data_IF_479182247827
#
_entry.id   IF_479182247827
#
_cell.length_a   1.000
_cell.length_b   1.000
_cell.length_c   1.000
_cell.angle_alpha   90.00
_cell.angle_beta   90.00
_cell.angle_gamma   90.00
#
_symmetry.space_group_name_H-M   'P 1'
#
loop_
_entity.id
_entity.type
_entity.pdbx_description
1 polymer ?
#
# COMPACT_ATOMS: atom_id res chain seq x y z
N UNK A 1 14.25 -51.51 -62.39
CA UNK A 1 14.85 -50.71 -61.65
C UNK A 1 14.24 -50.31 -60.56
N UNK A 2 14.71 -50.04 -59.59
CA UNK A 2 14.66 -48.98 -58.25
C UNK A 2 13.98 -48.50 -58.50
N UNK A 3 12.58 -49.29 -57.66
CA UNK A 3 12.03 -48.51 -56.03
C UNK A 3 12.47 -47.35 -55.60
N UNK A 4 11.91 -46.61 -54.62
CA UNK A 4 11.47 -45.19 -54.04
C UNK A 4 10.25 -45.22 -53.64
N UNK A 5 10.68 -45.54 -51.86
CA UNK A 5 8.95 -45.10 -51.51
C UNK A 5 8.96 -44.31 -50.88
N UNK A 6 7.98 -43.44 -51.63
CA UNK A 6 7.53 -42.04 -50.58
C UNK A 6 6.79 -42.53 -49.38
N UNK A 7 7.53 -42.22 -48.26
CA UNK A 7 6.83 -42.16 -46.88
C UNK A 7 4.95 -41.83 -46.66
N UNK A 8 3.88 -42.31 -46.49
CA UNK A 8 3.24 -41.79 -45.52
C UNK A 8 3.23 -40.59 -44.22
N UNK A 9 2.49 -39.55 -44.48
CA UNK A 9 2.62 -38.33 -43.56
C UNK A 9 2.33 -39.31 -42.03
N UNK A 10 3.03 -38.80 -41.00
CA UNK A 10 2.68 -39.71 -39.52
C UNK A 10 1.29 -39.11 -38.96
N UNK A 11 0.13 -39.74 -38.78
CA UNK A 11 -1.02 -39.57 -37.96
C UNK A 11 -0.58 -38.87 -36.70
N UNK A 12 -1.02 -37.26 -36.76
CA UNK A 12 -1.27 -36.15 -35.94
C UNK A 12 -1.87 -37.19 -34.62
N UNK A 13 -0.75 -36.96 -33.14
CA UNK A 13 -1.23 -37.42 -32.21
C UNK A 13 -1.70 -35.99 -31.70
N UNK A 14 -3.48 -36.38 -31.39
CA UNK A 14 -3.54 -35.21 -30.28
C UNK A 14 -2.87 -35.11 -28.94
N UNK A 15 -2.42 -33.69 -28.55
CA UNK A 15 -2.01 -33.34 -27.99
C UNK A 15 -2.88 -33.76 -26.34
N UNK A 16 -1.84 -34.32 -25.33
CA UNK A 16 -2.48 -34.78 -23.86
C UNK A 16 -3.37 -33.64 -23.64
N UNK A 17 -4.22 -34.00 -22.65
CA UNK A 17 -5.51 -32.65 -22.39
C UNK A 17 -4.69 -32.12 -20.66
N UNK A 18 -4.62 -30.52 -21.36
CA UNK A 18 -4.04 -29.79 -20.37
C UNK A 18 -4.83 -29.82 -18.89
N UNK A 19 -3.86 -29.92 -17.66
CA UNK A 19 -3.55 -30.47 -16.25
C UNK A 19 -4.87 -29.64 -15.83
N UNK A 20 -6.13 -29.91 -15.27
CA UNK A 20 -7.56 -28.72 -14.89
C UNK A 20 -7.08 -27.72 -14.03
N UNK A 21 -7.29 -26.42 -14.53
CA UNK A 21 -6.57 -25.34 -13.72
C UNK A 21 -7.39 -25.37 -12.23
N UNK A 22 -6.06 -25.07 -11.35
CA UNK A 22 -7.11 -25.06 -10.29
C UNK A 22 -8.08 -24.08 -10.05
N UNK A 23 -9.22 -24.47 -9.62
CA UNK A 23 -10.95 -24.09 -9.49
C UNK A 23 -10.24 -23.00 -8.29
N UNK A 24 -10.04 -21.87 -8.60
CA UNK A 24 -10.06 -20.87 -7.08
C UNK A 24 -11.08 -20.97 -6.49
N UNK A 25 -11.10 -21.42 -5.59
CA UNK A 25 -12.60 -21.43 -4.48
C UNK A 25 -12.99 -20.09 -4.23
N UNK A 26 -13.75 -19.15 -4.42
CA UNK A 26 -13.73 -17.77 -3.93
C UNK A 26 -14.17 -18.11 -2.49
N UNK A 27 -12.82 -17.59 -1.74
CA UNK A 27 -12.77 -18.11 -0.14
C UNK A 27 -13.95 -17.18 0.48
N UNK A 28 -14.90 -17.34 1.04
CA UNK A 28 -16.29 -16.93 1.80
C UNK A 28 -15.43 -16.12 3.27
N UNK A 29 -14.30 -16.43 3.66
CA UNK A 29 -14.20 -15.78 5.46
C UNK A 29 -12.84 -14.80 5.03
N UNK A 30 -12.75 -13.95 5.53
CA UNK A 30 -11.37 -12.73 6.38
C UNK A 30 -10.36 -13.82 6.70
N UNK A 31 -9.14 -14.32 5.57
CA UNK A 31 -7.95 -14.42 6.17
C UNK A 31 -7.51 -13.93 7.51
N UNK A 32 -7.76 -14.12 8.83
CA UNK A 32 -6.15 -13.20 9.40
C UNK A 32 -5.39 -14.18 9.13
N UNK A 33 -4.28 -14.19 8.00
CA UNK A 33 -3.31 -14.84 7.92
C UNK A 33 -2.32 -14.34 9.85
N UNK A 34 -1.20 -15.81 9.89
CA UNK A 34 -0.09 -14.91 11.01
C UNK A 34 0.38 -13.95 10.29
N UNK A 35 0.09 -12.94 10.88
CA UNK A 35 0.60 -11.92 9.79
C UNK A 35 2.13 -12.08 9.51
N UNK A 36 2.34 -12.43 7.85
CA UNK A 36 3.67 -12.00 7.44
C UNK A 36 4.57 -10.73 8.21
N UNK A 37 5.76 -11.15 8.77
CA UNK A 37 6.21 -9.87 9.33
C UNK A 37 6.93 -8.70 8.42
N UNK A 38 6.03 -7.88 8.79
CA UNK A 38 6.33 -6.21 7.98
C UNK A 38 8.10 -5.97 7.16
N UNK A 39 7.74 -5.89 6.28
CA UNK A 39 8.65 -5.89 5.40
C UNK A 39 9.02 -4.54 4.98
N UNK A 40 10.38 -4.47 4.22
CA UNK A 40 10.70 -2.89 3.66
C UNK A 40 10.51 -2.83 1.88
N UNK A 41 9.48 -2.13 1.69
CA UNK A 41 10.01 -2.14 0.28
C UNK A 41 11.01 -1.47 -0.39
N UNK A 42 11.20 -2.17 -1.92
CA UNK A 42 12.56 -1.35 -2.61
C UNK A 42 11.79 -0.16 -3.29
N UNK A 43 13.04 0.95 -2.73
CA UNK A 43 12.90 2.36 -3.39
C UNK A 43 12.60 2.36 -5.12
N UNK A 44 11.24 2.80 -5.38
CA UNK A 44 10.71 2.58 -6.86
C UNK A 44 10.54 4.48 -7.23
N UNK A 45 10.72 4.67 -8.86
CA UNK A 45 10.30 5.94 -9.01
C UNK A 45 8.56 5.78 -9.52
N UNK A 46 8.00 7.19 -8.79
CA UNK A 46 6.50 7.35 -9.10
C UNK A 46 5.88 6.96 -10.48
N UNK A 47 4.68 6.27 -10.65
CA UNK A 47 4.50 5.89 -12.41
C UNK A 47 4.03 7.03 -12.37
N UNK A 48 4.55 7.58 -13.39
CA UNK A 48 3.66 8.43 -14.07
C UNK A 48 2.86 8.37 -15.63
N UNK A 49 2.27 9.01 -15.89
CA UNK A 49 1.37 8.55 -17.55
C UNK A 49 2.24 9.03 -18.45
N UNK A 50 2.43 8.14 -19.48
CA UNK A 50 2.99 8.47 -21.00
C UNK A 50 2.81 9.79 -21.12
N UNK A 51 4.32 10.49 -21.28
CA UNK A 51 4.01 12.15 -22.14
C UNK A 51 2.92 12.95 -21.27
N UNK A 52 3.13 13.01 -19.41
CA UNK A 52 2.88 13.56 -18.95
C UNK A 52 3.09 14.91 -18.68
N UNK A 53 2.00 15.65 -18.61
CA UNK A 53 2.58 17.08 -18.67
C UNK A 53 3.54 17.74 -17.58
N UNK A 54 2.97 17.08 -16.36
CA UNK A 54 3.29 17.29 -15.25
C UNK A 54 4.33 16.13 -14.44
N UNK A 55 5.26 16.83 -13.41
CA UNK A 55 6.02 15.85 -13.02
C UNK A 55 6.07 15.28 -11.69
N UNK A 56 4.77 15.08 -10.90
CA UNK A 56 3.91 14.90 -10.00
C UNK A 56 2.75 14.29 -10.40
N UNK A 57 2.61 13.39 -9.38
CA UNK A 57 1.14 12.40 -9.68
C UNK A 57 0.08 12.92 -9.16
N UNK A 58 -1.08 13.14 -10.17
CA UNK A 58 -2.17 13.68 -9.70
C UNK A 58 -3.10 12.77 -9.58
N UNK A 59 -4.05 12.51 -8.36
CA UNK A 59 -4.67 11.63 -8.15
C UNK A 59 -5.80 11.79 -8.74
N UNK A 60 -6.43 12.66 -9.33
CA UNK A 60 -7.53 13.56 -9.49
C UNK A 60 -7.47 13.27 -11.35
N UNK A 61 -6.70 13.30 -11.61
CA UNK A 61 -6.16 13.16 -12.99
C UNK A 61 -6.82 11.49 -13.79
N UNK A 62 -7.37 11.46 -14.58
CA UNK A 62 -7.91 9.79 -15.32
C UNK A 62 -7.09 9.32 -15.36
N UNK A 63 -5.25 9.74 -16.52
CA UNK A 63 -4.44 8.68 -16.72
C UNK A 63 -3.48 8.28 -15.27
N UNK A 64 -3.67 9.37 -13.99
CA UNK A 64 -2.78 8.86 -13.30
C UNK A 64 -4.08 7.98 -12.16
N UNK A 65 -5.41 7.84 -12.26
CA UNK A 65 -6.08 7.24 -11.64
C UNK A 65 -5.77 6.24 -11.96
N UNK A 66 -6.17 5.67 -13.38
CA UNK A 66 -6.09 4.12 -13.85
C UNK A 66 -4.27 3.57 -13.47
N UNK A 67 -3.46 4.11 -13.76
CA UNK A 67 -2.10 4.37 -12.50
C UNK A 67 -2.58 3.40 -10.95
N UNK A 68 -3.11 4.25 -10.73
CA UNK A 68 -2.98 3.95 -8.97
C UNK A 68 -4.35 3.00 -8.96
N UNK A 69 -4.67 2.49 -9.68
CA UNK A 69 -6.42 1.59 -9.50
C UNK A 69 -5.55 0.26 -10.82
N UNK A 70 -4.17 0.10 -11.14
CA UNK A 70 -3.92 -0.81 -11.58
C UNK A 70 -3.33 -1.83 -10.63
N UNK A 71 -3.69 -3.09 -10.74
CA UNK A 71 -3.15 -4.20 -9.88
C UNK A 71 -1.80 -4.38 -10.30
N UNK A 72 -1.30 -3.82 -11.10
CA UNK A 72 -0.10 -4.47 -11.75
C UNK A 72 1.30 -2.92 -10.98
N UNK A 73 0.26 -2.08 -10.20
CA UNK A 73 1.08 -0.94 -9.90
C UNK A 73 1.55 -1.40 -8.24
N UNK A 74 3.13 -1.20 -8.07
CA UNK A 74 3.66 -1.75 -7.17
C UNK A 74 3.32 -1.33 -6.15
N UNK A 75 3.19 -1.99 -4.60
CA UNK A 75 3.44 -1.12 -3.80
C UNK A 75 4.76 0.29 -3.45
N UNK A 76 5.88 -0.04 -3.75
CA UNK A 76 6.87 0.56 -4.07
C UNK A 76 6.87 1.68 -4.58
N UNK A 77 6.37 1.62 -5.71
CA UNK A 77 5.29 2.38 -6.99
C UNK A 77 4.84 3.47 -5.76
N UNK A 78 3.68 3.21 -5.49
CA UNK A 78 2.50 3.65 -4.27
C UNK A 78 3.33 4.80 -3.66
N UNK A 79 4.26 3.88 -2.60
CA UNK A 79 5.04 4.30 -1.62
C UNK A 79 5.95 5.95 -2.12
N UNK A 80 6.20 5.50 -3.59
CA UNK A 80 6.94 7.24 -4.57
C UNK A 80 6.01 8.08 -4.87
N UNK A 81 4.70 7.32 -4.74
CA UNK A 81 3.81 8.67 -4.86
C UNK A 81 3.36 9.49 -3.75
N UNK A 82 3.50 8.78 -2.63
CA UNK A 82 3.33 9.38 -1.42
C UNK A 82 4.54 10.12 -0.58
N UNK A 83 5.45 10.13 -1.53
CA UNK A 83 6.82 10.90 -1.23
C UNK A 83 6.27 12.42 -1.56
N UNK A 84 5.66 12.08 -2.54
CA UNK A 84 5.52 13.99 -3.20
C UNK A 84 4.96 14.57 -2.44
N UNK A 85 5.30 16.04 -1.93
CA UNK A 85 5.00 16.93 -1.04
C UNK A 85 3.96 17.84 -2.67
N UNK A 86 2.88 17.35 -2.43
CA UNK A 86 2.25 18.16 -3.18
C UNK A 86 0.81 17.71 -2.80
N UNK A 87 -0.49 19.01 -3.19
CA UNK A 87 -1.69 19.29 -2.60
C UNK A 87 -2.30 18.11 -3.22
N UNK A 88 -2.54 17.81 -3.85
CA UNK A 88 -3.02 16.71 -4.62
C UNK A 88 -2.57 15.30 -4.11
N UNK A 89 -1.43 14.91 -3.69
CA UNK A 89 -0.98 13.65 -3.37
C UNK A 89 -1.65 13.84 -1.52
N UNK A 90 -1.07 14.75 -1.37
CA UNK A 90 -1.38 14.89 0.46
C UNK A 90 -2.82 14.64 0.72
N UNK A 91 -4.18 15.41 0.08
CA UNK A 91 -5.49 15.25 0.07
C UNK A 91 -6.13 13.95 -0.02
N UNK A 92 -4.86 12.96 -0.73
CA UNK A 92 -5.36 11.72 -1.30
C UNK A 92 -5.12 10.80 -0.65
N UNK A 93 -4.00 10.56 0.72
CA UNK A 93 -3.30 9.78 1.61
C UNK A 93 -4.17 8.93 1.51
N UNK A 94 -5.99 9.10 2.00
CA UNK A 94 -6.33 8.12 2.35
C UNK A 94 -6.62 6.90 1.20
N UNK A 95 -7.49 7.56 -0.03
CA UNK A 95 -7.25 6.86 -1.36
C UNK A 95 -6.06 6.12 -1.35
N UNK A 96 -4.57 6.46 -1.37
CA UNK A 96 -3.40 5.94 -1.91
C UNK A 96 -3.01 4.92 -0.94
N UNK A 97 -3.01 5.08 0.56
CA UNK A 97 -2.81 4.35 1.44
C UNK A 97 -4.26 3.16 1.60
N UNK A 98 -5.23 2.97 1.24
CA UNK A 98 -5.90 2.25 1.11
C UNK A 98 -5.49 1.55 -0.11
N UNK A 99 -5.41 1.51 -0.98
CA UNK A 99 -4.85 1.25 -2.23
C UNK A 99 -3.07 -0.03 -1.50
N UNK A 100 -2.60 0.70 -1.26
CA UNK A 100 -1.26 -0.14 -0.83
C UNK A 100 -2.32 -1.09 0.55
N UNK A 101 -2.81 -0.74 1.27
CA UNK A 101 -3.20 -1.83 2.06
C UNK A 101 -4.38 -3.64 1.13
N UNK A 102 -5.14 -2.90 0.27
CA UNK A 102 -5.41 -3.78 -0.46
C UNK A 102 -4.56 -4.91 -1.59
N UNK A 103 -3.14 -4.46 -1.61
CA UNK A 103 -2.70 -5.26 -2.42
C UNK A 103 -1.73 -6.29 -1.48
N UNK A 104 -2.44 -6.20 -0.11
CA UNK A 104 -1.59 -7.37 1.08
C UNK A 104 -0.45 -6.65 1.42
N UNK A 105 0.13 -5.20 1.48
CA UNK A 105 0.54 -4.49 2.64
C UNK A 105 0.22 -5.10 4.22
N UNK A 106 1.38 -4.93 4.50
CA UNK A 106 1.48 -5.10 5.82
C UNK A 106 1.31 -3.73 6.69
N UNK A 107 0.68 -3.34 8.02
CA UNK A 107 -0.05 -1.52 8.55
C UNK A 107 1.65 -1.07 8.57
N UNK A 108 2.20 -2.00 8.96
CA UNK A 108 3.81 -1.70 9.71
C UNK A 108 4.92 -1.71 8.50
N UNK A 109 4.64 -2.10 7.31
CA UNK A 109 5.49 -2.01 5.88
C UNK A 109 6.09 -0.90 6.10
N UNK A 110 7.28 -0.88 5.64
CA UNK A 110 8.22 0.31 4.91
C UNK A 110 8.43 0.91 3.73
N UNK A 111 8.46 2.15 3.33
CA UNK A 111 9.21 2.88 2.17
C UNK A 111 10.87 2.72 2.71
N UNK A 112 11.06 2.19 1.15
CA UNK A 112 12.92 1.57 1.60
C UNK A 112 13.65 3.03 1.28
N UNK A 113 13.31 3.61 0.47
CA UNK A 113 13.75 5.09 0.26
C UNK A 113 13.57 6.00 1.90
N UNK A 114 12.63 6.45 2.57
CA UNK A 114 12.52 6.86 3.67
C UNK A 114 12.21 6.37 5.10
N UNK A 115 11.95 4.99 5.20
CA UNK A 115 12.15 4.23 6.28
C UNK A 115 10.43 4.45 6.68
N UNK A 116 10.10 4.89 6.39
CA UNK A 116 8.29 5.48 6.83
C UNK A 116 7.51 4.36 6.60
N UNK A 117 6.46 4.43 7.49
CA UNK A 117 5.38 3.63 7.83
C UNK A 117 4.07 4.22 6.85
N UNK A 118 2.75 4.06 6.55
CA UNK A 118 1.87 4.69 6.22
C UNK A 118 0.72 5.28 7.54
N UNK A 119 1.29 5.33 8.42
CA UNK A 119 1.06 6.39 9.86
C UNK A 119 1.97 7.48 10.40
N UNK A 120 3.63 7.21 9.49
CA UNK A 120 3.99 8.35 9.00
C UNK A 120 3.46 9.30 8.22
N UNK A 121 3.62 8.75 7.07
CA UNK A 121 2.54 9.41 5.74
C UNK A 121 1.21 10.04 6.09
N UNK A 122 0.59 9.59 6.52
CA UNK A 122 -0.33 10.17 7.35
C UNK A 122 -0.42 11.48 7.98
N UNK A 123 0.75 11.17 8.96
CA UNK A 123 0.99 12.64 9.44
C UNK A 123 1.19 13.86 9.05
N UNK A 124 2.17 13.28 7.95
CA UNK A 124 2.36 14.00 7.31
C UNK A 124 1.58 14.61 6.33
N UNK A 125 0.54 14.44 5.67
CA UNK A 125 -0.66 14.45 4.54
C UNK A 125 -1.19 15.32 5.27
N UNK A 126 -1.36 15.31 6.44
CA UNK A 126 -2.34 16.56 7.77
C UNK A 126 -1.84 18.03 7.49
N UNK A 127 -0.41 17.92 7.46
CA UNK A 127 0.37 19.48 7.46
C UNK A 127 -0.83 20.50 7.12
N UNK A 128 -0.84 21.57 7.69
CA UNK A 128 -1.69 22.92 7.24
C UNK A 128 -1.18 23.50 5.85
N UNK A 129 -2.23 23.66 5.36
CA UNK A 129 -1.32 24.33 4.02
C UNK A 129 -0.88 23.85 2.37
N UNK A 130 -0.81 22.50 2.83
CA UNK A 130 -0.65 21.58 2.38
C UNK A 130 -2.14 20.10 1.73
N UNK A 131 -1.62 19.74 3.11
CA UNK A 131 -2.52 18.27 3.67
C UNK A 131 -3.96 19.03 3.44
N UNK A 132 -4.76 17.77 3.37
CA UNK A 132 -6.09 16.98 4.42
C UNK A 132 -6.19 16.32 5.86
N UNK A 133 -6.01 17.64 6.95
CA UNK A 133 -6.34 16.39 8.52
C UNK A 133 -7.18 15.36 8.16
N UNK A 134 -8.84 15.63 7.72
CA UNK A 134 -9.83 14.46 7.57
C UNK A 134 -9.35 13.37 7.05
N UNK A 135 -8.54 13.24 5.90
CA UNK A 135 -8.12 11.84 5.37
C UNK A 135 -6.92 11.79 5.54
N UNK A 136 -5.99 12.25 6.31
CA UNK A 136 -5.07 11.93 7.78
C UNK A 136 -5.69 11.09 8.44
N UNK A 137 -6.62 11.61 8.93
CA UNK A 137 -7.45 11.00 10.40
C UNK A 137 -8.01 9.68 9.86
N UNK A 138 -8.89 9.63 8.81
CA UNK A 138 -9.49 8.27 8.57
C UNK A 138 -8.44 7.42 8.11
N UNK A 139 -7.28 7.20 7.43
CA UNK A 139 -5.90 6.58 7.49
C UNK A 139 -5.58 5.84 8.64
N UNK A 140 -5.18 7.23 9.26
CA UNK A 140 -4.34 6.88 10.61
C UNK A 140 -5.41 5.93 11.30
N UNK A 141 -7.00 6.43 11.72
CA UNK A 141 -7.73 5.17 12.81
C UNK A 141 -7.94 3.89 11.71
N UNK A 142 -7.64 3.75 10.62
CA UNK A 142 -7.84 2.82 9.79
C UNK A 142 -6.49 1.88 10.23
N UNK A 143 -4.99 2.85 10.31
CA UNK A 143 -4.27 1.81 10.14
C UNK A 143 -4.50 1.35 11.51
N UNK A 144 -4.54 1.94 12.88
CA UNK A 144 -4.48 1.55 14.09
C UNK A 144 -5.33 0.40 14.71
N UNK A 145 -6.26 0.87 13.76
CA UNK A 145 -7.64 -0.10 14.31
C UNK A 145 -7.36 -1.54 13.17
N UNK A 146 -6.17 -1.80 12.36
CA UNK A 146 -5.73 -3.28 11.76
C UNK A 146 -4.36 -3.00 12.26
N UNK A 147 -4.37 -2.59 13.66
CA UNK A 147 -3.03 -3.25 14.65
C UNK A 147 -1.24 -2.41 14.40
N UNK A 148 -1.24 -1.46 13.36
CA UNK A 148 -0.26 -0.19 13.40
C UNK A 148 0.28 -0.05 14.41
N UNK A 149 1.70 -0.09 14.28
CA UNK A 149 2.58 0.20 15.56
C UNK A 149 2.93 1.89 15.16
N UNK A 150 2.37 2.43 16.16
CA UNK A 150 2.62 4.44 16.18
C UNK A 150 3.68 4.52 16.78
N UNK A 151 4.66 3.26 17.87
CA UNK A 151 5.77 3.43 18.46
C UNK A 151 7.35 3.21 17.40
N UNK A 152 6.62 2.56 16.35
CA UNK A 152 8.24 2.52 14.83
C UNK A 152 8.34 4.05 14.78
N UNK A 153 9.74 3.66 14.58
CA UNK A 153 10.77 5.00 14.54
C UNK A 153 11.30 5.30 13.10
N UNK A 154 11.38 5.26 12.09
CA UNK A 154 12.17 5.61 10.85
C UNK A 154 13.55 5.61 11.46
N UNK A 155 14.21 4.54 10.65
CA UNK A 155 15.77 4.70 11.04
C UNK A 155 16.42 5.19 10.16
N UNK A 156 16.36 6.77 9.75
CA UNK A 156 16.55 7.76 9.21
C UNK A 156 16.37 9.16 9.87
N UNK A 157 15.33 9.25 10.47
CA UNK A 157 14.53 10.55 11.34
C UNK A 157 14.66 10.25 12.98
N UNK A 158 14.79 8.70 13.13
CA UNK A 158 14.65 8.67 14.73
C UNK A 158 13.49 8.65 14.74
N UNK A 159 12.16 9.36 14.22
CA UNK A 159 10.77 10.02 14.67
C UNK A 159 9.51 8.77 14.54
N UNK A 160 9.06 8.65 15.02
CA UNK A 160 7.73 7.97 15.18
C UNK A 160 6.64 8.79 14.82
N UNK A 161 5.61 8.09 13.94
CA UNK A 161 4.31 9.05 13.83
C UNK A 161 3.92 10.13 14.94
N UNK A 162 3.76 10.19 15.79
CA UNK A 162 3.49 11.11 16.83
C UNK A 162 4.37 12.25 16.86
N UNK A 163 5.58 12.14 16.30
CA UNK A 163 6.62 12.83 16.48
C UNK A 163 6.61 13.85 15.21
N UNK A 164 6.20 13.12 14.14
CA UNK A 164 5.75 13.77 12.45
C UNK A 164 4.66 14.77 12.57
N UNK A 165 3.57 13.99 13.66
CA UNK A 165 2.40 14.84 13.84
C UNK A 165 2.70 16.32 14.40
N UNK A 166 3.69 16.28 15.30
CA UNK A 166 4.06 17.40 16.00
C UNK A 166 4.79 18.24 15.10
N UNK A 167 5.86 17.44 14.04
CA UNK A 167 6.69 18.30 13.05
C UNK A 167 5.60 19.20 12.25
N UNK A 168 4.64 18.32 11.96
CA UNK A 168 3.86 18.79 11.01
C UNK A 168 2.71 19.90 11.43
N UNK A 169 2.85 20.06 12.34
CA UNK A 169 1.85 20.56 13.37
C UNK A 169 0.01 19.90 13.20
N UNK A 170 -0.19 18.89 13.46
CA UNK A 170 -1.48 17.99 12.81
C UNK A 170 -1.84 17.82 14.35
N UNK A 171 -2.28 18.51 14.63
CA UNK A 171 -3.03 18.68 16.64
C UNK A 171 -4.02 17.61 16.15
N UNK A 172 -5.39 16.97 14.70
CA UNK A 172 -5.99 16.02 14.93
C UNK A 172 -5.11 14.75 15.23
N UNK A 173 -4.18 14.56 14.36
CA UNK A 173 -3.09 13.51 14.90
C UNK A 173 -2.75 13.04 15.62
N UNK A 174 -2.33 14.21 16.46
CA UNK A 174 -1.11 14.06 18.10
C UNK A 174 -2.40 13.35 18.89
N UNK A 175 -4.16 14.05 18.80
CA UNK A 175 -4.73 13.50 19.70
C UNK A 175 -5.30 12.12 19.31
N UNK A 176 -5.81 11.66 17.49
CA UNK A 176 -5.51 10.30 17.27
C UNK A 176 -4.66 9.32 18.09
N UNK A 177 -3.31 9.76 17.83
CA UNK A 177 -2.45 8.43 18.46
C UNK A 177 -1.99 8.34 19.96
N UNK A 178 -2.58 9.83 20.35
CA UNK A 178 -2.41 9.34 22.20
C UNK A 178 -3.91 8.44 22.44
N UNK A 179 -4.70 8.65 21.70
CA UNK A 179 -5.50 8.01 22.51
C UNK A 179 -5.72 6.34 21.87
N UNK A 180 -4.50 5.92 20.68
CA UNK A 180 -4.51 4.66 20.47
C UNK A 180 -3.16 4.59 21.32
N UNK A 181 -2.09 5.27 21.84
CA UNK A 181 -1.61 4.39 22.69
C UNK A 181 -2.18 4.41 24.33
N UNK A 182 -3.29 5.23 24.74
CA UNK A 182 -3.78 4.94 26.02
C UNK A 182 -3.63 3.72 26.55
N UNK A 183 -3.28 2.83 27.59
CA UNK A 183 -3.62 1.69 28.37
C UNK A 183 -5.41 1.46 28.35
N UNK A 184 -5.65 0.55 27.72
CA UNK A 184 -7.07 0.14 26.75
C UNK A 184 -7.22 -0.44 28.76
N UNK A 185 -7.94 0.57 29.60
CA UNK A 185 -8.40 -0.02 30.92
C UNK A 185 -8.82 -1.36 30.99
N UNK A 186 -7.73 -1.87 32.02
CA UNK A 186 -8.24 -3.17 32.60
C UNK A 186 -9.45 -3.16 32.93
N UNK A 187 -10.59 -3.74 31.94
CA UNK A 187 -11.98 -4.63 32.29
C UNK A 187 -11.62 -5.45 33.27
N UNK A 188 -10.60 -5.96 34.29
CA UNK A 188 -10.56 -6.83 35.39
C UNK A 188 -11.66 -6.70 36.28
N UNK A 189 -12.55 -7.35 36.57
CA UNK A 189 -13.65 -7.20 37.08
C UNK A 189 -12.91 -7.82 38.54
N UNK A 190 -13.58 -6.51 39.67
CA UNK A 190 -13.51 -6.75 41.00
C UNK A 190 -15.02 -7.32 41.17
N UNK A 191 -15.47 -8.60 41.36
CA UNK A 191 -16.67 -9.45 42.15
C UNK A 191 -15.75 -9.63 43.07
#
# INVERSE_FOLDING_TARGET
>A
MTKERGGDPPAGGTPPPDPPSPVVERRKKPMVHPAAPAMVHPAAPAPLPKDYAFTFFDPNDAACREILLDPRTTVAQLFAILRQWVPQVQHSVDVIGNEILRRGCHVDDRDGLTDMTLLHYACKAGAHGVGDPAAAVRLSTRLLALGGDAGLRSRWTHMNALHYAAYFDVPELIRTLLRAAAPRGGSGGRD
#
